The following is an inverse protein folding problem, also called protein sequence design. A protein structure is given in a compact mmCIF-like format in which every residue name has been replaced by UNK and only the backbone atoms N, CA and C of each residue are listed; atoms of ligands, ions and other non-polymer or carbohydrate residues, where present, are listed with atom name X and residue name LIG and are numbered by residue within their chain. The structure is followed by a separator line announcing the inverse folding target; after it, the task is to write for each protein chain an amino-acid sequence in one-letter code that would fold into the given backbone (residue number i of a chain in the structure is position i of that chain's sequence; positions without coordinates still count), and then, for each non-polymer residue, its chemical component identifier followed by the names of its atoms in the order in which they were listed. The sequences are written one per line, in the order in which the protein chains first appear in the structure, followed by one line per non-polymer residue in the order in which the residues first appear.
data_IF_501940390924
#
_entry.id   IF_501940390924
#
_cell.length_a   1.000
_cell.length_b   1.000
_cell.length_c   1.000
_cell.angle_alpha   90.00
_cell.angle_beta   90.00
_cell.angle_gamma   90.00
#
_symmetry.space_group_name_H-M   'P 1'
#
loop_
_entity.id
_entity.type
_entity.pdbx_description
1 polymer ?
#
# COMPACT_ATOMS: atom_id res chain seq x y z
N UNK A 1 6.92 -1.49 11.48
CA UNK A 1 7.82 -0.94 13.05
C UNK A 1 7.67 -1.54 14.23
N UNK A 2 6.17 -1.18 14.22
CA UNK A 2 5.83 -2.08 15.94
C UNK A 2 6.25 -3.57 15.96
N UNK A 3 6.12 -4.10 14.92
CA UNK A 3 6.86 -6.02 14.89
C UNK A 3 8.62 -5.79 14.96
N UNK A 4 9.09 -4.81 14.22
CA UNK A 4 10.42 -4.78 14.78
C UNK A 4 11.27 -4.05 15.40
N UNK A 5 10.58 -2.81 16.15
CA UNK A 5 11.81 -2.35 17.15
C UNK A 5 10.47 -1.98 18.19
N UNK A 6 9.24 -2.39 18.31
CA UNK A 6 8.43 -2.37 18.96
C UNK A 6 7.85 -3.90 20.06
N UNK A 7 6.49 -3.20 20.71
CA UNK A 7 5.86 -4.65 21.79
C UNK A 7 5.37 -5.65 20.28
N UNK A 8 5.37 -5.40 19.40
CA UNK A 8 5.17 -6.47 18.44
C UNK A 8 3.69 -6.24 18.92
N UNK A 9 2.41 -7.50 18.15
CA UNK A 9 1.16 -7.52 18.05
C UNK A 9 0.78 -8.86 19.22
N UNK A 10 -0.16 -8.60 20.30
CA UNK A 10 -0.04 -9.59 21.01
C UNK A 10 -1.05 -10.05 20.93
N UNK A 11 -1.96 -11.27 21.27
CA UNK A 11 -2.85 -11.90 20.79
C UNK A 11 -4.14 -11.19 20.84
N UNK A 12 -4.29 -10.26 22.21
CA UNK A 12 -5.36 -9.52 22.39
C UNK A 12 -5.56 -8.23 21.42
N UNK A 13 -4.63 -7.70 20.69
CA UNK A 13 -3.85 -6.83 19.88
C UNK A 13 -4.80 -7.19 18.28
N UNK A 14 -3.95 -8.91 17.64
CA UNK A 14 -4.61 -9.41 16.95
C UNK A 14 -6.11 -9.64 16.77
N UNK A 15 -6.64 -9.90 17.90
CA UNK A 15 -8.35 -10.19 17.78
C UNK A 15 -8.62 -8.63 17.72
N UNK A 16 -8.38 -7.24 18.12
CA UNK A 16 -8.69 -6.07 17.82
C UNK A 16 -8.87 -6.07 16.46
N UNK A 17 -8.05 -6.64 15.56
CA UNK A 17 -8.23 -6.69 13.84
C UNK A 17 -9.15 -7.85 13.60
N UNK A 18 -9.63 -8.76 13.58
CA UNK A 18 -10.64 -9.43 13.59
C UNK A 18 -11.66 -9.06 12.70
N UNK A 19 -12.51 -7.72 13.07
CA UNK A 19 -13.13 -7.41 12.53
C UNK A 19 -13.15 -6.07 11.40
N UNK A 20 -11.71 -5.82 11.29
CA UNK A 20 -11.38 -4.91 10.43
C UNK A 20 -11.16 -6.27 8.95
N UNK A 21 -10.39 -7.67 9.06
CA UNK A 21 -10.27 -8.33 8.06
C UNK A 21 -11.48 -8.98 7.57
N UNK A 22 -12.87 -9.03 8.47
CA UNK A 22 -14.32 -9.19 7.87
C UNK A 22 -14.45 -8.06 7.21
N UNK A 23 -14.68 -6.87 7.05
CA UNK A 23 -14.89 -5.36 6.55
C UNK A 23 -14.02 -5.26 5.19
N UNK A 24 -12.66 -5.64 5.30
CA UNK A 24 -11.84 -5.81 3.82
C UNK A 24 -12.53 -6.45 3.15
N UNK A 25 -12.75 -7.83 3.92
CA UNK A 25 -13.34 -8.84 2.41
C UNK A 25 -14.58 -8.79 1.98
N UNK A 26 -15.69 -8.09 2.88
CA UNK A 26 -16.45 -7.57 2.13
C UNK A 26 -16.68 -6.63 1.67
N UNK A 27 -15.60 -5.11 1.95
CA UNK A 27 -15.19 -4.54 0.78
C UNK A 27 -14.91 -4.61 -0.65
N UNK A 28 -14.00 -5.43 -0.51
CA UNK A 28 -12.83 -5.77 -1.81
C UNK A 28 -14.32 -6.90 -2.84
N UNK A 29 -15.13 -7.21 -1.90
CA UNK A 29 -16.09 -8.78 -2.81
C UNK A 29 -17.08 -7.51 -3.29
N UNK A 30 -17.25 -6.48 -2.58
CA UNK A 30 -19.00 -5.52 -2.84
C UNK A 30 -17.94 -4.59 -3.95
N UNK A 31 -16.62 -4.13 -4.18
CA UNK A 31 -15.79 -3.43 -5.18
C UNK A 31 -16.07 -3.98 -6.60
N UNK A 32 -15.55 -5.50 -5.99
CA UNK A 32 -15.67 -6.16 -7.66
C UNK A 32 -17.41 -6.66 -8.19
N UNK A 33 -17.82 -6.77 -7.30
CA UNK A 33 -19.91 -6.55 -7.43
C UNK A 33 -20.20 -5.76 -8.39
N UNK A 34 -19.66 -4.33 -7.97
CA UNK A 34 -19.65 -2.72 -8.71
C UNK A 34 -19.22 -2.84 -9.97
N UNK A 35 -17.96 -3.36 -9.80
CA UNK A 35 -17.19 -3.44 -11.22
C UNK A 35 -17.87 -4.40 -12.04
N UNK A 36 -18.39 -5.72 -11.88
CA UNK A 36 -18.66 -6.24 -12.85
C UNK A 36 -20.17 -5.56 -13.75
N UNK A 37 -20.83 -4.67 -13.03
CA UNK A 37 -21.99 -4.35 -13.55
C UNK A 37 -21.46 -2.63 -14.53
N UNK A 38 -20.05 -1.96 -14.17
CA UNK A 38 -19.69 -1.05 -14.78
C UNK A 38 -19.13 -1.21 -16.14
N UNK A 39 -18.45 -2.80 -16.20
CA UNK A 39 -17.29 -3.26 -16.83
C UNK A 39 -18.39 -4.26 -17.91
N UNK A 40 -19.80 -4.28 -17.74
CA UNK A 40 -20.55 -5.23 -18.16
C UNK A 40 -20.09 -6.74 -18.21
N UNK A 41 -19.38 -7.40 -17.17
CA UNK A 41 -19.09 -8.88 -17.39
C UNK A 41 -20.42 -9.59 -16.23
N UNK A 42 -20.54 -10.35 -17.26
CA UNK A 42 -21.44 -11.38 -16.60
C UNK A 42 -21.03 -12.24 -15.93
N UNK A 43 -21.74 -13.11 -15.05
CA UNK A 43 -21.53 -13.97 -13.69
C UNK A 43 -21.74 -15.58 -14.77
N UNK A 44 -20.55 -16.35 -14.60
CA UNK A 44 -21.40 -17.68 -15.41
C UNK A 44 -22.21 -18.17 -15.03
N UNK A 45 -22.50 -18.25 -13.72
CA UNK A 45 -23.14 -18.76 -13.04
C UNK A 45 -24.51 -18.17 -12.27
N UNK A 46 -25.89 -18.04 -13.36
CA UNK A 46 -26.92 -17.70 -12.95
C UNK A 46 -27.07 -17.35 -10.96
N UNK A 47 -26.94 -18.26 -10.37
CA UNK A 47 -26.95 -18.43 -8.87
C UNK A 47 -26.52 -17.67 -8.26
N UNK A 48 -25.27 -16.77 -8.52
CA UNK A 48 -24.16 -16.13 -8.43
C UNK A 48 -24.89 -14.19 -8.35
N UNK A 49 -25.51 -14.39 -8.81
CA UNK A 49 -26.74 -12.80 -9.11
C UNK A 49 -27.07 -12.69 -7.69
N UNK A 50 -27.91 -13.73 -7.11
CA UNK A 50 -28.68 -14.10 -5.88
C UNK A 50 -27.32 -13.74 -4.69
N UNK A 51 -26.40 -14.13 -4.82
CA UNK A 51 -25.08 -14.34 -3.66
C UNK A 51 -24.26 -12.89 -3.98
N UNK A 52 -24.83 -12.35 -5.14
CA UNK A 52 -23.84 -10.35 -5.59
C UNK A 52 -24.67 -9.69 -4.41
N UNK A 53 -26.64 -9.92 -4.78
CA UNK A 53 -27.08 -9.30 -3.80
C UNK A 53 -27.02 -8.93 -2.43
N UNK A 54 -26.86 -10.22 -1.85
CA UNK A 54 -26.65 -10.64 -0.55
C UNK A 54 -25.54 -9.99 -0.30
N UNK A 55 -24.52 -10.09 -0.74
CA UNK A 55 -22.98 -9.27 -0.15
C UNK A 55 -23.27 -7.96 -0.04
N UNK A 56 -24.04 -7.52 -1.89
CA UNK A 56 -24.23 -5.56 -1.69
C UNK A 56 -25.10 -4.88 -0.73
N UNK A 57 -25.70 -6.08 0.06
CA UNK A 57 -26.71 -5.52 0.94
C UNK A 57 -26.31 -5.29 2.61
N UNK A 58 -24.97 -5.55 2.64
CA UNK A 58 -24.20 -5.72 4.35
C UNK A 58 -23.55 -4.60 4.24
N UNK A 59 -24.13 -3.90 5.39
CA UNK A 59 -23.34 -2.67 5.98
C UNK A 59 -22.29 -3.04 6.45
N UNK A 60 -20.92 -2.95 6.27
CA UNK A 60 -19.93 -3.60 6.31
C UNK A 60 -19.12 -2.60 7.47
N UNK A 61 -19.74 -1.49 7.70
CA UNK A 61 -19.55 -1.01 9.32
C UNK A 61 -19.85 -1.78 10.72
N UNK A 62 -21.17 -2.44 10.08
CA UNK A 62 -21.41 -3.17 11.16
C UNK A 62 -21.43 -4.59 11.55
N UNK A 63 -20.63 -5.14 10.26
CA UNK A 63 -20.14 -6.28 10.22
C UNK A 63 -18.82 -6.64 11.47
N UNK A 64 -19.58 -7.76 12.42
CA UNK A 64 -18.70 -8.35 13.36
C UNK A 64 -18.53 -9.42 14.01
N UNK A 65 -19.34 -9.80 13.48
CA UNK A 65 -19.15 -11.68 12.62
C UNK A 65 -18.67 -12.14 11.49
N UNK A 66 -18.46 -13.17 11.05
CA UNK A 66 -18.42 -14.05 9.59
C UNK A 66 -19.36 -14.91 9.26
N UNK A 67 -20.83 -14.97 9.49
CA UNK A 67 -21.64 -15.49 9.06
C UNK A 67 -21.49 -17.00 8.07
N UNK A 68 -21.40 -18.13 8.26
CA UNK A 68 -21.78 -19.04 7.06
C UNK A 68 -22.17 -18.80 5.92
N UNK A 69 -23.45 -18.32 5.82
CA UNK A 69 -24.11 -17.89 4.58
C UNK A 69 -22.85 -16.51 3.72
N UNK A 70 -22.72 -15.54 4.42
CA UNK A 70 -21.76 -14.81 3.56
C UNK A 70 -20.50 -15.31 3.44
N UNK A 71 -19.79 -16.18 4.01
CA UNK A 71 -18.52 -17.35 3.70
C UNK A 71 -19.02 -17.87 2.44
N UNK A 72 -20.67 -18.74 2.66
CA UNK A 72 -20.34 -19.44 1.14
C UNK A 72 -20.82 -18.21 -0.01
N UNK A 73 -21.53 -17.33 0.01
CA UNK A 73 -21.69 -16.59 -0.71
C UNK A 73 -20.37 -15.95 -1.38
N UNK A 74 -19.51 -15.44 -0.62
CA UNK A 74 -17.90 -14.68 -1.12
C UNK A 74 -17.03 -15.77 -1.51
N UNK A 75 -17.51 -17.39 -1.22
CA UNK A 75 -16.36 -18.38 -1.55
C UNK A 75 -16.82 -18.46 -3.33
N UNK A 76 -18.28 -18.70 -3.35
CA UNK A 76 -18.96 -18.92 -4.60
C UNK A 76 -19.09 -18.05 -5.61
N UNK A 77 -18.74 -16.87 -5.17
CA UNK A 77 -18.62 -15.82 -5.93
C UNK A 77 -17.02 -15.33 -6.22
N UNK A 78 -16.18 -15.84 -5.55
CA UNK A 78 -14.48 -15.97 -5.70
C UNK A 78 -14.72 -16.61 -7.17
N UNK A 79 -15.13 -17.84 -6.93
CA UNK A 79 -14.93 -19.00 -8.22
C UNK A 79 -15.58 -18.97 -8.91
N UNK A 80 -16.57 -17.96 -9.40
CA UNK A 80 -16.93 -17.53 -10.35
C UNK A 80 -16.15 -16.85 -11.73
N UNK A 81 -16.16 -16.98 -12.80
CA UNK A 81 -15.17 -16.89 -13.99
C UNK A 81 -14.88 -15.49 -14.14
N UNK A 82 -16.04 -14.84 -14.12
CA UNK A 82 -16.71 -13.19 -14.41
C UNK A 82 -16.18 -12.72 -13.12
N UNK A 83 -15.97 -12.99 -11.91
CA UNK A 83 -15.34 -12.28 -10.76
C UNK A 83 -13.89 -12.45 -11.03
N UNK A 84 -13.16 -13.35 -11.37
CA UNK A 84 -12.20 -13.38 -11.59
C UNK A 84 -11.53 -12.92 -12.97
N UNK A 85 -12.75 -12.40 -14.06
CA UNK A 85 -11.83 -11.80 -15.19
C UNK A 85 -11.90 -10.24 -14.81
N UNK A 86 -13.07 -10.04 -13.76
CA UNK A 86 -13.40 -8.39 -13.10
C UNK A 86 -11.81 -8.45 -12.26
N UNK A 87 -11.49 -9.23 -11.27
CA UNK A 87 -10.13 -9.28 -10.82
C UNK A 87 -9.23 -9.16 -11.66
N UNK A 88 -8.82 -9.86 -12.51
CA UNK A 88 -8.03 -9.52 -13.88
C UNK A 88 -7.89 -8.31 -14.26
N UNK A 89 -9.12 -7.30 -14.22
CA UNK A 89 -8.97 -6.10 -14.58
C UNK A 89 -9.40 -5.10 -13.75
N UNK A 90 -8.59 -5.60 -12.63
CA UNK A 90 -8.82 -4.92 -11.55
C UNK A 90 -7.86 -3.34 -11.32
N UNK A 91 -7.26 -3.02 -12.61
CA UNK A 91 -6.70 -1.76 -12.84
C UNK A 91 -7.47 -0.69 -13.39
N UNK A 92 -8.63 -1.12 -13.22
CA UNK A 92 -9.51 -0.24 -14.22
C UNK A 92 -10.68 0.78 -12.89
N UNK A 93 -10.75 -0.32 -11.24
CA UNK A 93 -11.36 0.27 -10.71
C UNK A 93 -10.34 -0.04 -9.56
N UNK A 94 -11.19 0.95 -8.34
CA UNK A 94 -10.43 0.59 -7.16
C UNK A 94 -10.88 -0.84 -6.25
N UNK A 95 -9.98 -0.99 -6.22
CA UNK A 95 -10.05 -2.45 -5.35
C UNK A 95 -8.59 -2.77 -4.38
N UNK A 96 -8.50 -3.13 -3.24
CA UNK A 96 -6.97 -3.41 -2.41
C UNK A 96 -6.26 -4.46 -2.95
N UNK A 97 -5.28 -4.19 -2.82
CA UNK A 97 -4.01 -5.06 -3.54
C UNK A 97 -4.34 -6.36 -2.18
N UNK A 98 -4.83 -6.42 -1.14
CA UNK A 98 -4.88 -7.50 -0.41
C UNK A 98 -6.14 -8.25 -0.59
N UNK A 99 -6.78 -8.11 -1.50
CA UNK A 99 -8.13 -8.79 -1.97
C UNK A 99 -8.00 -10.23 -2.20
N UNK A 100 -7.41 -10.42 -2.77
CA UNK A 100 -6.68 -11.76 -3.59
C UNK A 100 -6.40 -12.85 -2.24
N UNK A 101 -5.38 -12.05 -1.53
CA UNK A 101 -4.97 -12.51 0.10
C UNK A 101 -5.92 -13.43 0.87
N UNK A 102 -6.88 -12.71 1.12
CA UNK A 102 -8.04 -12.56 2.04
C UNK A 102 -9.27 -13.74 1.59
N UNK A 103 -9.57 -13.42 0.24
CA UNK A 103 -10.29 -14.20 -0.73
C UNK A 103 -9.74 -15.45 -0.75
N UNK A 104 -8.86 -15.98 -1.04
CA UNK A 104 -8.09 -17.24 -1.34
C UNK A 104 -8.05 -18.06 -0.18
N UNK A 105 -8.54 -17.66 0.92
CA UNK A 105 -7.98 -18.14 2.45
C UNK A 105 -9.34 -17.68 3.07
N UNK A 106 -10.14 -17.84 2.80
CA UNK A 106 -11.79 -17.26 3.14
C UNK A 106 -12.20 -18.26 4.21
N UNK A 107 -11.88 -19.48 4.16
CA UNK A 107 -11.91 -20.63 5.04
C UNK A 107 -11.26 -20.90 6.18
N UNK A 108 -10.04 -20.42 6.35
CA UNK A 108 -9.44 -19.88 7.68
C UNK A 108 -9.82 -18.86 8.05
N UNK A 109 -10.26 -17.84 7.86
CA UNK A 109 -11.10 -16.75 8.18
C UNK A 109 -11.92 -16.67 8.63
N UNK A 110 -13.22 -18.00 8.20
CA UNK A 110 -14.07 -18.44 8.37
C UNK A 110 -14.37 -19.66 9.65
N UNK A 111 -12.69 -19.82 10.24
CA UNK A 111 -13.16 -20.84 11.41
C UNK A 111 -13.75 -20.58 12.77
N UNK A 112 -14.41 -20.97 13.14
CA UNK A 112 -14.61 -20.71 14.75
C UNK A 112 -13.21 -20.99 15.77
N UNK A 113 -13.42 -19.42 16.15
CA UNK A 113 -12.11 -19.07 17.17
C UNK A 113 -10.50 -18.27 16.16
N UNK A 114 -11.37 -17.54 14.67
CA UNK A 114 -10.16 -17.42 13.68
C UNK A 114 -9.22 -16.01 14.96
N UNK A 115 -7.94 -16.18 14.57
CA UNK A 115 -6.91 -15.43 15.49
C UNK A 115 -6.74 -14.80 14.13
N UNK A 116 -6.54 -13.41 14.19
CA UNK A 116 -5.54 -12.74 12.78
C UNK A 116 -4.07 -13.03 12.76
N UNK A 117 -3.52 -13.79 12.04
CA UNK A 117 -2.00 -13.96 11.88
C UNK A 117 -1.37 -12.76 11.84
N UNK A 118 -0.28 -12.35 12.45
CA UNK A 118 0.38 -10.96 11.79
C UNK A 118 0.38 -10.44 10.18
N UNK A 119 0.34 -11.39 9.20
CA UNK A 119 0.99 -11.36 7.97
C UNK A 119 -1.01 -10.87 7.35
N UNK A 120 -1.65 -11.12 8.26
CA UNK A 120 -3.46 -10.70 7.96
C UNK A 120 -3.48 -9.44 9.08
N UNK A 121 -3.05 -9.14 9.74
CA UNK A 121 -2.35 -7.88 10.47
C UNK A 121 -1.76 -6.70 9.35
N UNK A 122 -0.72 -7.35 8.92
CA UNK A 122 -0.03 -6.50 8.09
C UNK A 122 -1.02 -5.81 6.15
N UNK A 123 -1.66 -7.00 6.26
CA UNK A 123 -2.31 -6.64 5.22
C UNK A 123 -3.43 -5.51 4.75
N UNK A 124 -4.24 -6.16 6.36
CA UNK A 124 -5.25 -4.91 6.42
C UNK A 124 -5.37 -3.73 6.35
N UNK A 125 -6.39 -3.40 5.28
CA UNK A 125 -6.40 -1.74 4.83
C UNK A 125 -7.08 -0.59 6.19
N UNK A 126 -6.49 -0.13 6.37
CA UNK A 126 -7.57 1.05 7.54
C UNK A 126 -6.91 2.32 6.35
N UNK A 127 -7.34 2.86 6.39
CA UNK A 127 -7.01 4.44 6.08
C UNK A 127 -6.91 5.06 7.03
N UNK A 128 -5.87 5.78 6.88
CA UNK A 128 -4.53 6.54 8.25
C UNK A 128 -6.12 7.96 7.58
N UNK A 129 -6.38 8.41 8.92
CA UNK A 129 -6.71 9.84 8.88
C UNK A 129 -5.93 10.77 10.14
N UNK A 130 -5.63 12.03 9.41
CA UNK A 130 -4.74 12.65 10.42
C UNK A 130 -3.33 12.03 10.91
N UNK A 131 -2.67 12.47 11.51
CA UNK A 131 -1.27 12.47 12.07
C UNK A 131 -1.17 11.68 13.21
N UNK A 132 -0.34 10.40 12.92
CA UNK A 132 0.02 9.60 13.90
C UNK A 132 1.20 9.11 14.21
N UNK A 133 1.23 9.78 15.61
CA UNK A 133 3.19 9.50 15.83
C UNK A 133 3.13 8.20 16.61
N UNK A 134 4.29 7.11 16.36
CA UNK A 134 4.76 6.12 16.96
C UNK A 134 5.90 6.56 17.29
N UNK A 135 6.64 6.83 18.73
CA UNK A 135 8.10 6.66 19.03
C UNK A 135 8.48 5.23 19.43
N UNK A 136 9.85 5.08 19.32
CA UNK A 136 10.23 4.04 19.62
C UNK A 136 12.06 3.71 19.66
N UNK A 137 12.24 2.98 20.54
CA UNK A 137 13.59 3.14 20.83
C UNK A 137 14.44 2.46 20.07
N UNK A 138 15.26 2.69 19.57
CA UNK A 138 16.76 1.90 18.36
C UNK A 138 18.02 2.43 19.28
N UNK A 139 18.65 1.44 19.79
CA UNK A 139 20.27 0.94 20.06
C UNK A 139 20.66 2.86 20.80
N UNK A 140 19.07 2.88 21.74
CA UNK A 140 19.61 4.51 22.66
C UNK A 140 19.08 5.65 22.07
N UNK A 141 18.78 5.38 21.12
CA UNK A 141 18.64 6.62 20.12
C UNK A 141 16.97 6.62 20.08
N UNK A 142 15.55 7.39 20.04
CA UNK A 142 14.98 7.65 20.20
C UNK A 142 14.08 8.34 19.19
N UNK A 143 13.34 7.34 18.15
CA UNK A 143 12.56 7.48 16.90
C UNK A 143 11.69 7.90 17.15
N UNK A 144 11.33 9.32 16.72
CA UNK A 144 9.69 9.69 16.15
C UNK A 144 9.37 9.13 14.86
N UNK A 145 8.66 8.17 14.46
CA UNK A 145 7.95 8.18 13.46
C UNK A 145 6.56 8.81 13.35
N UNK A 146 6.36 9.90 12.00
CA UNK A 146 5.06 9.88 11.94
C UNK A 146 4.53 9.47 10.61
N UNK A 147 3.50 8.94 11.24
CA UNK A 147 2.68 8.45 9.79
C UNK A 147 1.34 9.20 9.15
N UNK A 148 1.12 9.56 7.81
CA UNK A 148 0.37 10.82 7.53
C UNK A 148 -0.69 10.27 6.70
N UNK A 149 -1.73 11.06 6.45
CA UNK A 149 -2.89 10.31 5.48
C UNK A 149 -2.46 10.87 4.59
N UNK A 150 -2.23 10.21 3.34
CA UNK A 150 -1.64 9.67 1.65
C UNK A 150 -2.68 10.73 1.33
N UNK A 151 -4.08 10.61 0.86
CA UNK A 151 -5.13 11.33 0.49
C UNK A 151 -5.28 13.08 0.13
N UNK A 152 -5.56 13.22 -0.50
CA UNK A 152 -5.86 14.41 -1.20
C UNK A 152 -6.23 16.00 0.37
N UNK A 153 -7.39 15.12 0.38
CA UNK A 153 -7.85 16.05 1.71
C UNK A 153 -7.22 15.62 3.02
N UNK A 154 -6.25 14.95 3.29
CA UNK A 154 -5.23 15.07 4.39
C UNK A 154 -4.10 15.56 4.14
N UNK A 155 -3.64 15.99 3.17
CA UNK A 155 -2.16 16.72 2.98
C UNK A 155 -2.08 18.40 3.06
N UNK A 156 -3.43 18.65 3.28
CA UNK A 156 -3.69 19.97 4.49
C UNK A 156 -2.94 19.88 6.10
N UNK A 157 -3.10 18.71 6.51
CA UNK A 157 -2.93 18.85 7.87
C UNK A 157 -1.23 18.37 7.62
N UNK A 158 -0.85 18.27 7.03
CA UNK A 158 0.94 17.73 6.90
C UNK A 158 2.06 19.08 7.72
N UNK A 159 1.26 20.18 7.27
CA UNK A 159 2.12 21.19 8.01
C UNK A 159 2.29 20.83 9.37
N UNK A 160 1.57 20.36 9.89
CA UNK A 160 1.47 20.36 11.28
C UNK A 160 2.61 19.68 11.77
N UNK A 161 2.99 18.46 10.97
CA UNK A 161 4.45 17.90 11.33
C UNK A 161 5.67 18.14 10.45
N UNK A 162 5.52 19.38 10.27
CA UNK A 162 7.33 20.16 9.03
C UNK A 162 8.23 20.47 10.21
N UNK A 163 7.98 20.84 11.28
CA UNK A 163 9.17 20.98 12.58
C UNK A 163 10.01 20.01 12.55
N UNK A 164 11.36 20.24 12.43
CA UNK A 164 12.44 19.91 12.85
C UNK A 164 12.36 18.37 12.68
N UNK A 165 11.95 18.12 11.16
CA UNK A 165 12.06 16.28 10.57
C UNK A 165 13.59 16.23 10.22
N UNK A 166 14.13 15.54 11.04
CA UNK A 166 15.72 14.64 10.25
C UNK A 166 15.56 14.29 9.10
N UNK A 167 14.44 13.30 9.00
CA UNK A 167 14.85 12.71 7.67
C UNK A 167 12.90 11.92 6.93
N UNK A 168 12.89 12.39 5.31
CA UNK A 168 11.84 11.90 4.97
C UNK A 168 11.74 10.44 4.29
N UNK A 169 10.62 10.10 4.77
CA UNK A 169 10.94 8.78 4.34
C UNK A 169 9.58 8.46 3.39
N UNK A 170 9.73 8.96 1.95
CA UNK A 170 8.82 9.33 0.57
C UNK A 170 8.43 7.83 0.00
N UNK A 171 6.91 7.20 0.23
CA UNK A 171 6.65 5.88 -0.30
C UNK A 171 6.03 5.88 -1.59
N UNK A 172 6.23 5.40 -2.44
CA UNK A 172 5.77 4.83 -3.89
C UNK A 172 5.38 4.01 -4.28
N UNK A 173 4.11 3.40 -4.64
CA UNK A 173 3.46 1.71 -4.80
C UNK A 173 4.49 1.72 -6.02
N UNK A 174 5.35 0.91 -6.78
CA UNK A 174 6.01 0.11 -7.82
C UNK A 174 4.49 0.10 -8.80
N UNK A 175 3.53 -0.62 -8.36
CA UNK A 175 2.31 -1.30 -9.16
C UNK A 175 1.13 -0.22 -9.23
N UNK A 176 1.68 0.73 -9.38
CA UNK A 176 0.20 1.86 -9.11
C UNK A 176 0.44 2.55 -10.89
N UNK A 177 1.68 1.99 -11.44
CA UNK A 177 1.73 2.45 -12.69
C UNK A 177 0.85 2.83 -13.59
N UNK A 178 -0.10 1.72 -13.99
CA UNK A 178 -1.46 1.55 -14.24
C UNK A 178 -2.65 2.09 -14.17
N UNK A 179 -2.74 2.90 -12.94
CA UNK A 179 -3.73 2.77 -12.02
C UNK A 179 -4.06 4.52 -12.26
N UNK A 180 -5.68 4.87 -11.95
CA UNK A 180 -6.11 6.17 -11.75
C UNK A 180 -6.19 6.48 -10.33
N UNK A 181 -6.12 7.75 -10.10
CA UNK A 181 -6.86 8.05 -8.17
C UNK A 181 -8.07 7.68 -8.41
N UNK A 182 -8.22 7.53 -6.66
CA UNK A 182 -9.61 7.51 -6.02
C UNK A 182 -10.48 8.28 -6.53
N UNK A 183 -9.85 9.33 -6.35
CA UNK A 183 -10.73 11.22 -6.60
C UNK A 183 -10.92 11.56 -7.65
N UNK A 184 -9.96 11.06 -8.57
CA UNK A 184 -9.74 11.67 -10.28
C UNK A 184 -9.68 10.46 -11.22
N UNK A 185 -10.35 10.23 -12.04
CA UNK A 185 -10.68 8.90 -13.18
C UNK A 185 -9.57 9.29 -14.15
N UNK A 186 -8.83 10.58 -14.30
CA UNK A 186 -8.15 11.16 -15.85
C UNK A 186 -6.98 10.96 -14.91
N UNK A 187 -6.37 11.08 -14.08
CA UNK A 187 -5.29 10.85 -13.52
C UNK A 187 -4.54 9.80 -12.92
N UNK A 188 -3.29 9.17 -13.35
CA UNK A 188 -1.99 8.06 -13.19
C UNK A 188 -2.10 8.71 -11.93
N UNK A 189 -1.89 7.32 -10.79
CA UNK A 189 -1.32 7.09 -9.24
C UNK A 189 0.21 7.66 -9.55
N UNK A 190 0.72 7.12 -10.30
CA UNK A 190 2.36 7.69 -10.57
C UNK A 190 2.65 8.75 -10.80
N UNK A 191 2.17 9.15 -11.64
CA UNK A 191 2.00 10.52 -12.09
C UNK A 191 1.90 11.57 -10.41
N UNK A 192 0.77 11.51 -10.28
CA UNK A 192 0.14 12.32 -8.45
C UNK A 192 1.58 11.97 -7.82
N UNK A 193 1.89 11.23 -7.63
CA UNK A 193 2.99 10.48 -7.14
C UNK A 193 4.92 11.37 -7.56
N UNK A 194 4.70 11.32 -8.61
CA UNK A 194 5.90 11.80 -8.83
C UNK A 194 5.63 13.92 -8.72
N UNK A 195 4.33 14.22 -8.94
CA UNK A 195 4.05 15.94 -8.78
C UNK A 195 4.26 16.15 -7.09
N UNK A 196 3.92 15.08 -6.25
CA UNK A 196 3.77 15.21 -4.55
C UNK A 196 5.58 15.31 -4.18
N UNK A 197 6.03 14.10 -4.91
CA UNK A 197 7.89 13.81 -4.81
C UNK A 197 8.56 15.24 -4.79
N UNK A 198 7.98 15.59 -6.19
CA UNK A 198 8.71 16.81 -6.61
C UNK A 198 8.93 17.95 -5.31
N UNK A 199 6.58 18.29 -5.32
CA UNK A 199 6.50 19.29 -4.31
C UNK A 199 7.41 19.28 -2.97
N UNK A 200 7.45 18.03 -2.27
CA UNK A 200 7.82 17.57 -0.79
C UNK A 200 9.55 17.79 -0.91
N UNK A 201 10.47 17.31 -1.58
CA UNK A 201 12.27 17.82 -2.04
C UNK A 201 12.38 19.08 -2.35
N UNK A 202 10.99 20.12 -2.75
CA UNK A 202 11.49 21.38 -2.92
C UNK A 202 11.09 21.84 -1.84
N UNK A 203 10.57 21.79 -0.48
CA UNK A 203 9.71 22.55 0.13
C UNK A 203 11.18 22.50 0.75
N UNK A 204 11.58 24.32 1.42
CA UNK A 204 12.68 24.99 2.25
C UNK A 204 12.53 24.14 3.49
N UNK A 205 11.55 24.06 4.12
CA UNK A 205 11.22 23.12 5.52
C UNK A 205 12.07 22.22 5.22
N UNK A 206 12.73 21.38 4.34
CA UNK A 206 13.04 20.63 4.04
C UNK A 206 14.30 19.96 3.65
N UNK A 207 15.24 21.35 3.58
CA UNK A 207 16.36 21.39 3.06
C UNK A 207 17.30 20.55 3.65
N UNK A 208 17.29 20.86 5.22
CA UNK A 208 18.34 20.00 5.76
C UNK A 208 17.95 17.92 5.83
N UNK A 209 17.14 18.42 5.96
CA UNK A 209 15.98 17.19 6.14
C UNK A 209 16.99 15.97 5.05
N UNK A 210 17.57 15.09 5.50
CA UNK A 210 17.60 13.35 4.34
C UNK A 210 16.58 12.70 4.09
N UNK A 211 16.44 12.54 2.33
CA UNK A 211 15.66 11.99 1.83
C UNK A 211 15.68 10.69 1.38
N UNK A 212 14.79 9.66 1.71
CA UNK A 212 14.86 8.08 1.75
C UNK A 212 13.57 8.21 0.66
N UNK A 213 13.80 7.61 -0.57
CA UNK A 213 12.75 6.92 -1.43
C UNK A 213 12.35 5.69 -1.27
N UNK A 214 11.60 5.13 -0.69
CA UNK A 214 11.27 3.42 -0.90
C UNK A 214 10.03 3.60 -2.14
N UNK A 215 10.67 2.76 -2.91
CA UNK A 215 9.82 1.89 -3.63
C UNK A 215 9.30 0.59 -3.61
N UNK A 216 8.17 0.65 -2.97
CA UNK A 216 7.62 -0.37 -2.39
C UNK A 216 6.44 -1.34 -3.19
N UNK A 217 5.65 -1.89 -2.63
CA UNK A 217 5.36 -2.98 -3.63
C UNK A 217 5.91 -3.54 -4.37
N UNK A 218 6.76 -4.06 -4.74
CA UNK A 218 8.18 -4.97 -5.76
C UNK A 218 7.07 -5.89 -5.96
N UNK A 219 6.99 -6.91 -4.96
CA UNK A 219 6.10 -8.23 -5.27
C UNK A 219 5.02 -8.29 -6.47
N UNK A 220 3.98 -6.62 -6.36
CA UNK A 220 2.62 -7.00 -7.17
C UNK A 220 3.49 -6.15 -8.77
N UNK A 221 4.39 -5.34 -8.72
CA UNK A 221 5.37 -5.19 -9.85
C UNK A 221 5.35 -6.52 -10.79
N UNK A 222 6.18 -7.63 -10.20
CA UNK A 222 6.98 -8.44 -10.41
C UNK A 222 5.81 -9.49 -11.36
N UNK A 223 4.64 -9.37 -10.53
CA UNK A 223 3.30 -10.11 -11.25
C UNK A 223 2.96 -9.51 -12.34
N UNK A 224 3.12 -7.74 -12.14
CA UNK A 224 2.25 -7.26 -12.88
C UNK A 224 2.37 -6.83 -14.29
N UNK A 225 3.78 -6.72 -14.51
CA UNK A 225 5.27 -6.12 -15.25
C UNK A 225 4.58 -7.47 -17.08
N UNK A 226 3.97 -8.67 -15.90
CA UNK A 226 4.03 -9.41 -17.22
C UNK A 226 2.89 -9.30 -18.02
N UNK A 227 1.94 -8.60 -17.91
CA UNK A 227 0.59 -8.32 -18.85
C UNK A 227 0.37 -6.81 -18.98
N UNK A 228 0.42 -6.09 -17.61
CA UNK A 228 0.74 -4.54 -18.34
C UNK A 228 2.05 -4.07 -18.65
N UNK A 229 2.15 -2.93 -19.63
CA UNK A 229 3.52 -3.14 -19.86
C UNK A 229 3.60 -1.53 -19.53
N UNK A 230 4.92 -1.21 -19.39
CA UNK A 230 5.06 0.38 -18.62
C UNK A 230 4.66 1.26 -19.78
N UNK A 231 5.57 0.74 -20.93
CA UNK A 231 5.88 2.01 -22.02
C UNK A 231 4.26 2.31 -22.72
N UNK A 232 2.92 1.59 -22.38
CA UNK A 232 1.56 2.22 -22.56
C UNK A 232 1.27 3.51 -21.68
N UNK A 233 1.45 3.51 -20.61
CA UNK A 233 1.49 4.36 -19.61
C UNK A 233 2.67 5.58 -19.36
N UNK A 234 4.13 5.50 -19.66
CA UNK A 234 5.19 5.91 -19.76
C UNK A 234 5.96 5.82 -20.66
N UNK A 235 5.56 6.45 -21.97
CA UNK A 235 6.11 6.24 -23.33
C UNK A 235 7.51 6.51 -23.49
N UNK A 236 8.63 7.24 -22.52
CA UNK A 236 9.88 7.42 -22.50
C UNK A 236 10.71 5.79 -21.69
N UNK A 237 9.89 5.11 -21.28
CA UNK A 237 10.18 3.38 -21.30
C UNK A 237 10.58 3.03 -22.13
N UNK A 238 12.41 2.94 -22.80
CA UNK A 238 12.81 2.08 -23.72
C UNK A 238 13.48 0.76 -23.27
N UNK A 239 13.14 0.66 -22.21
CA UNK A 239 13.10 -1.14 -21.51
C UNK A 239 12.80 -1.88 -22.34
N UNK A 240 12.98 -3.50 -21.81
CA UNK A 240 12.39 -4.85 -22.31
C UNK A 240 11.26 -4.65 -22.01
N UNK A 241 9.84 -5.08 -22.29
CA UNK A 241 8.75 -5.58 -21.75
C UNK A 241 9.07 -6.82 -21.04
N UNK A 242 8.10 -6.68 -20.06
CA UNK A 242 8.18 -7.84 -18.75
C UNK A 242 8.87 -8.46 -18.21
N UNK A 243 10.22 -6.76 -17.87
CA UNK A 243 11.38 -7.31 -16.83
C UNK A 243 10.73 -6.11 -15.41
N UNK A 244 11.20 -6.58 -14.56
CA UNK A 244 10.10 -5.78 -13.63
C UNK A 244 11.62 -5.60 -13.02
N UNK A 245 13.17 -5.64 -13.44
CA UNK A 245 14.54 -4.91 -12.60
C UNK A 245 14.18 -3.65 -13.66
N UNK A 246 14.07 -3.68 -14.85
CA UNK A 246 14.25 -2.58 -16.13
C UNK A 246 13.06 -1.55 -15.32
N UNK A 247 11.63 -2.39 -15.59
CA UNK A 247 10.52 -1.16 -15.37
C UNK A 247 10.98 -0.74 -13.29
N UNK A 248 11.62 -1.37 -12.75
CA UNK A 248 11.95 -0.56 -11.17
C UNK A 248 12.86 0.25 -11.28
N UNK A 249 14.07 0.36 -12.26
CA UNK A 249 15.45 0.96 -12.61
C UNK A 249 14.80 2.42 -12.92
N UNK A 250 13.55 2.25 -14.24
CA UNK A 250 13.33 3.36 -14.48
C UNK A 250 12.59 3.85 -14.14
N UNK A 251 11.45 3.79 -13.19
CA UNK A 251 10.57 4.31 -12.20
C UNK A 251 11.73 4.77 -10.98
N UNK A 252 12.69 4.18 -10.46
CA UNK A 252 13.40 4.51 -9.53
C UNK A 252 13.98 6.28 -10.43
N UNK A 253 14.37 5.99 -11.43
CA UNK A 253 15.23 7.13 -12.35
C UNK A 253 14.17 8.28 -12.41
N UNK A 254 12.71 8.55 -12.65
CA UNK A 254 12.03 9.31 -12.61
C UNK A 254 11.57 10.01 -11.65
N UNK A 255 11.81 9.42 -10.60
CA UNK A 255 11.99 9.94 -9.10
C UNK A 255 12.86 10.87 -8.74
N UNK A 256 14.07 10.22 -9.13
CA UNK A 256 15.50 11.01 -8.91
C UNK A 256 15.85 12.20 -9.51
N UNK A 257 15.37 11.93 -10.76
CA UNK A 257 15.49 12.99 -11.86
C UNK A 257 14.99 14.57 -11.26
N UNK A 258 13.76 14.00 -10.47
CA UNK A 258 12.82 15.10 -10.20
C UNK A 258 13.52 15.99 -9.19
N UNK A 259 14.84 15.67 -8.47
CA UNK A 259 15.92 16.31 -7.64
C UNK A 259 16.75 17.93 -8.35
N UNK A 260 15.69 18.54 -8.18
CA UNK A 260 16.92 20.22 -8.55
C UNK A 260 18.22 20.22 -7.86
N UNK A 261 17.98 19.81 -6.77
CA UNK A 261 19.93 20.23 -6.32
C UNK A 261 20.44 18.99 -5.90
N UNK A 262 21.51 18.70 -6.91
CA UNK A 262 22.99 18.05 -7.20
C UNK A 262 23.55 17.17 -5.60
N UNK A 263 23.60 18.40 -4.74
CA UNK A 263 23.93 18.07 -3.47
C UNK A 263 23.38 17.40 -2.66
N UNK A 264 21.89 17.70 -2.83
CA UNK A 264 21.11 16.48 -1.43
C UNK A 264 20.78 15.04 -2.48
N UNK A 265 21.43 14.49 -1.71
CA UNK A 265 21.10 13.13 -2.02
C UNK A 265 20.22 12.00 -2.07
N UNK A 266 19.03 11.08 -2.51
CA UNK A 266 17.83 10.97 -1.90
C UNK A 266 18.56 9.30 -2.74
N UNK A 267 18.16 8.41 -0.82
CA UNK A 267 18.53 7.31 -0.81
C UNK A 267 17.30 6.17 -1.50
N UNK A 268 17.61 5.62 -1.76
CA UNK A 268 16.71 5.00 -2.56
C UNK A 268 17.06 3.06 -2.43
N UNK A 269 15.63 2.60 -1.73
CA UNK A 269 15.21 1.26 -1.61
C UNK A 269 13.64 0.45 -2.32
N UNK A 270 14.21 -0.36 -2.57
CA UNK A 270 13.02 -1.14 -3.00
C UNK A 270 12.32 -2.54 -2.01
N UNK A 271 11.23 -1.93 -1.85
CA UNK A 271 10.81 -2.43 -0.46
C UNK A 271 9.45 -3.53 -1.24
N UNK A 272 9.16 -4.50 0.19
CA UNK A 272 7.92 -5.32 -0.15
C UNK A 272 7.38 -4.74 1.72
N UNK A 273 6.27 -4.23 1.94
CA UNK A 273 5.93 -3.82 3.29
C UNK A 273 5.81 -4.31 4.06
N UNK A 274 4.63 -5.72 3.38
CA UNK A 274 3.95 -6.80 4.08
C UNK A 274 5.60 -8.16 4.48
N UNK A 275 6.76 -7.67 3.67
CA UNK A 275 7.67 -8.71 4.56
C UNK A 275 8.75 -8.15 5.03
N UNK A 276 8.93 -8.27 6.67
CA UNK A 276 8.99 -8.09 7.78
C UNK A 276 10.73 -7.88 7.77
N UNK A 277 11.22 -9.50 7.13
CA UNK A 277 12.82 -9.41 7.16
C UNK A 277 12.72 -8.48 5.61
N UNK A 278 12.76 -7.84 4.74
CA UNK A 278 12.95 -6.88 4.01
C UNK A 278 13.29 -5.95 4.49
N UNK A 279 11.49 -5.16 5.35
CA UNK A 279 11.92 -4.44 6.19
C UNK A 279 13.01 -3.63 6.78
N UNK A 280 13.30 -5.43 7.84
CA UNK A 280 14.09 -5.44 8.48
C UNK A 280 15.75 -4.90 8.11
N UNK A 281 15.80 -5.11 7.21
CA UNK A 281 17.08 -5.20 6.32
C UNK A 281 17.37 -3.46 5.86
N UNK A 282 16.31 -2.80 5.15
CA UNK A 282 16.03 -2.04 4.55
C UNK A 282 15.76 -0.87 5.65
N UNK A 283 15.37 -0.75 6.84
CA UNK A 283 15.83 0.00 8.07
C UNK A 283 16.83 -0.04 8.46
N UNK A 284 17.85 -0.84 8.86
CA UNK A 284 18.80 -0.67 9.10
C UNK A 284 20.26 0.08 8.62
N UNK A 285 19.84 -0.01 7.02
CA UNK A 285 20.71 0.65 6.08
C UNK A 285 20.25 1.72 6.39
N UNK A 286 18.86 2.54 6.63
CA UNK A 286 18.49 3.82 6.63
C UNK A 286 18.94 4.05 8.21
N UNK A 287 18.83 3.67 8.80
CA UNK A 287 19.48 3.88 10.74
C UNK A 287 20.79 4.66 10.27
N UNK A 288 21.90 3.83 9.16
CA UNK A 288 22.97 3.98 9.56
C UNK A 288 23.26 5.36 8.55
N UNK A 289 22.19 5.37 7.56
CA UNK A 289 22.77 6.95 6.74
C UNK A 289 22.11 7.72 7.36
N UNK A 290 20.87 7.43 8.43
CA UNK A 290 20.26 8.80 9.13
C UNK A 290 21.59 9.42 9.89
N UNK A 291 22.21 8.15 11.13
CA UNK A 291 23.07 8.54 12.15
C UNK A 291 24.50 9.15 11.62
N UNK A 292 24.85 8.85 10.33
CA UNK A 292 25.78 8.94 9.68
C UNK A 292 25.22 10.53 9.18
N UNK A 293 24.86 11.40 8.60
CA UNK A 293 24.39 12.82 8.27
C UNK A 293 24.26 13.41 9.63
N UNK A 294 23.79 12.90 10.76
CA UNK A 294 23.52 13.61 11.81
C UNK A 294 24.42 14.03 12.17
N UNK A 295 25.73 12.92 12.74
CA UNK A 295 26.84 13.14 13.39
C UNK A 295 27.96 13.82 12.45
N UNK A 296 27.92 13.62 10.74
CA UNK A 296 28.51 14.72 9.90
C UNK A 296 28.27 16.21 10.56
N UNK A 297 26.74 16.64 10.89
CA UNK A 297 26.21 17.83 10.89
C UNK A 297 26.60 18.07 12.51
N UNK A 298 27.21 17.78 13.82
CA UNK A 298 27.28 17.86 14.42
C UNK A 298 29.11 17.79 14.91
N UNK A 299 29.55 17.82 13.66
CA UNK A 299 31.12 17.79 14.05
C UNK A 299 31.55 16.04 15.06
N UNK A 300 30.93 15.47 15.39
CA UNK A 300 31.40 14.14 15.81
C UNK A 300 32.08 13.17 14.91
N UNK A 301 32.25 12.87 13.59
CA UNK A 301 33.18 12.57 12.50
C UNK A 301 33.52 13.14 11.77
#
# INVERSE_FOLDING_TARGET
MRIIHGAGYSEEDKRGFTKLVYQNIFTAMQAMIRAMETLKILYKYEQNKANALLIREVDVEKVTTFEHRYVNAIKTLWNDPGIQECYDRRREYQLSDSAKYYLTDVDRIATSGYLPTQQDVLRVRVPTTGIIEYPFDLENIIFRMVDVGGQRSERRKWIHCFENVTSIMFLVALSEYDQVLVESDNENRMEESKALFRTIITYPWFQNSSVILFLNKKDLLEDKILYSHLVDYFPEFDGPQRDAQAAREFILKMFVDLNPDSDKIIYSHFTCATDTENIRFVFAAVKDTILQLNLKEYNLV
#
